data_IF_586098483569
#
_entry.id   IF_586098483569
#
_cell.length_a   1.000
_cell.length_b   1.000
_cell.length_c   1.000
_cell.angle_alpha   90.00
_cell.angle_beta   90.00
_cell.angle_gamma   90.00
#
_symmetry.space_group_name_H-M   'P 1'
#
loop_
_entity.id
_entity.type
_entity.pdbx_description
1 polymer ?
#
# COMPACT_ATOMS: atom_id res chain seq x y z
N UNK A 1 21.82 -7.66 -8.97
CA UNK A 1 22.60 -8.40 -8.32
C UNK A 1 24.30 -7.85 -8.91
N UNK A 2 24.83 -7.59 -9.91
CA UNK A 2 26.26 -7.57 -10.53
C UNK A 2 26.66 -6.40 -9.84
N UNK A 3 25.94 -5.21 -9.44
CA UNK A 3 26.63 -3.88 -8.31
C UNK A 3 26.07 -3.87 -6.90
N UNK A 4 25.25 -4.60 -6.45
CA UNK A 4 24.43 -4.24 -5.52
C UNK A 4 22.76 -3.93 -5.38
N UNK A 5 22.43 -3.89 -6.86
CA UNK A 5 21.08 -3.25 -7.23
C UNK A 5 20.63 -2.07 -6.59
N UNK A 6 19.92 -2.13 -5.46
CA UNK A 6 19.31 -0.66 -5.10
C UNK A 6 20.32 0.28 -3.78
N UNK A 7 21.47 -0.81 -3.89
CA UNK A 7 22.26 -0.04 -2.99
C UNK A 7 23.46 1.11 -3.81
N UNK A 8 23.16 0.52 -5.06
CA UNK A 8 24.42 1.68 -5.77
C UNK A 8 23.50 2.31 -6.70
N UNK A 9 23.97 3.56 -6.52
CA UNK A 9 23.17 4.50 -7.38
C UNK A 9 22.90 4.43 -9.18
N UNK A 10 23.87 3.23 -9.73
CA UNK A 10 24.11 2.58 -11.00
C UNK A 10 22.23 2.62 -11.45
N UNK A 11 21.46 1.84 -10.48
CA UNK A 11 20.21 1.48 -10.77
C UNK A 11 19.42 2.38 -10.94
N UNK A 12 19.78 3.36 -10.60
CA UNK A 12 18.89 4.99 -11.18
C UNK A 12 18.65 5.18 -12.70
N UNK A 13 20.16 4.95 -13.24
CA UNK A 13 20.21 4.91 -15.02
C UNK A 13 19.61 3.28 -15.49
N UNK A 14 19.79 2.44 -14.83
CA UNK A 14 19.23 1.34 -15.56
C UNK A 14 17.88 0.82 -15.15
N UNK A 15 17.27 1.79 -14.32
CA UNK A 15 15.42 1.77 -14.02
C UNK A 15 14.81 2.29 -15.29
N UNK A 16 15.84 3.78 -15.30
CA UNK A 16 15.33 4.81 -16.35
C UNK A 16 15.15 3.99 -17.89
N UNK A 17 16.39 3.39 -18.34
CA UNK A 17 16.48 2.49 -19.53
C UNK A 17 15.24 1.59 -19.52
N UNK A 18 15.44 1.13 -18.17
CA UNK A 18 13.65 0.12 -18.45
C UNK A 18 12.73 0.90 -18.53
N UNK A 19 12.16 1.52 -17.98
CA UNK A 19 11.38 2.38 -18.00
C UNK A 19 10.97 3.46 -19.49
N UNK A 20 12.27 3.94 -20.22
CA UNK A 20 11.79 4.42 -21.08
C UNK A 20 11.36 3.28 -22.55
N UNK A 21 12.24 2.01 -22.24
CA UNK A 21 11.94 0.70 -23.28
C UNK A 21 10.55 0.59 -23.25
N UNK A 22 9.74 0.34 -21.85
CA UNK A 22 8.01 -0.01 -21.87
C UNK A 22 7.49 1.16 -22.54
N UNK A 23 8.26 2.40 -22.19
CA UNK A 23 7.37 3.64 -22.95
C UNK A 23 7.34 3.91 -24.54
N UNK A 24 8.51 3.44 -25.27
CA UNK A 24 8.47 3.07 -26.40
C UNK A 24 7.41 2.38 -27.02
N UNK A 25 7.07 1.29 -26.19
CA UNK A 25 7.03 0.17 -26.33
C UNK A 25 5.52 -0.21 -26.76
N UNK A 26 4.25 0.84 -25.55
CA UNK A 26 3.26 1.04 -25.16
C UNK A 26 2.59 2.00 -24.54
N UNK A 27 3.70 2.89 -24.70
CA UNK A 27 3.20 4.51 -24.39
C UNK A 27 1.78 4.74 -25.32
N UNK A 28 1.38 4.15 -26.46
CA UNK A 28 0.52 4.41 -27.28
C UNK A 28 -0.62 3.52 -26.62
N UNK A 29 -0.29 2.68 -25.97
CA UNK A 29 -1.62 1.56 -25.70
C UNK A 29 -2.05 1.86 -24.01
N UNK A 30 -1.39 2.01 -23.19
CA UNK A 30 -1.21 2.68 -21.73
C UNK A 30 -1.75 4.02 -21.12
N UNK A 31 -2.57 4.45 -20.55
CA UNK A 31 -2.90 5.35 -20.21
C UNK A 31 -3.06 5.80 -18.81
N UNK A 32 -2.38 4.25 -17.47
CA UNK A 32 -1.57 5.41 -16.51
C UNK A 32 -0.94 4.69 -16.44
N UNK A 33 0.43 4.83 -15.53
CA UNK A 33 1.67 4.57 -15.78
C UNK A 33 1.74 4.62 -14.54
N UNK A 34 2.48 3.26 -13.19
CA UNK A 34 2.59 3.56 -11.93
C UNK A 34 4.13 3.31 -12.17
N UNK A 35 5.01 4.74 -11.71
CA UNK A 35 6.70 4.16 -11.98
C UNK A 35 7.12 2.92 -11.05
N UNK A 36 6.63 3.17 -9.78
CA UNK A 36 6.86 2.54 -8.40
C UNK A 36 5.93 1.79 -7.56
N UNK A 37 5.44 0.45 -7.37
CA UNK A 37 4.28 -0.22 -6.49
C UNK A 37 5.23 -0.30 -5.29
N UNK A 38 4.40 0.17 -3.94
CA UNK A 38 4.71 0.17 -2.91
C UNK A 38 6.02 0.14 -2.40
N UNK A 39 6.71 1.10 -2.90
CA UNK A 39 8.30 1.59 -2.34
C UNK A 39 8.41 1.13 -0.90
N UNK A 40 7.56 1.85 0.25
CA UNK A 40 7.85 1.62 1.11
C UNK A 40 7.96 0.36 2.18
N UNK A 41 6.80 -0.72 1.24
CA UNK A 41 7.13 -2.10 1.52
C UNK A 41 8.29 -2.67 1.52
N UNK A 42 8.59 -3.05 -0.22
CA UNK A 42 9.85 -3.66 -0.57
C UNK A 42 11.16 -3.13 0.11
N UNK A 43 11.14 -1.99 0.48
CA UNK A 43 12.35 -1.37 0.77
C UNK A 43 12.38 -2.14 2.26
N UNK A 44 11.08 -1.74 2.98
CA UNK A 44 11.13 -1.95 4.91
C UNK A 44 11.19 -3.49 4.83
N UNK A 45 10.66 -4.73 4.04
CA UNK A 45 10.88 -5.97 4.08
C UNK A 45 12.62 -6.33 3.53
N UNK A 46 12.96 -5.41 2.61
CA UNK A 46 14.40 -5.54 2.02
C UNK A 46 15.74 -5.43 3.22
N UNK A 47 15.34 -4.28 4.03
CA UNK A 47 16.30 -3.70 4.78
C UNK A 47 15.99 -3.91 5.82
N UNK A 48 15.08 -3.53 6.59
CA UNK A 48 14.88 -3.57 8.41
C UNK A 48 14.24 -5.23 8.26
N UNK A 49 13.36 -5.78 8.22
CA UNK A 49 13.11 -6.90 8.76
C UNK A 49 13.20 -7.96 7.88
N UNK A 50 14.32 -8.13 6.86
CA UNK A 50 15.16 -9.36 6.01
C UNK A 50 14.20 -10.36 5.29
N UNK A 51 13.07 -9.85 5.18
CA UNK A 51 11.82 -11.03 4.77
C UNK A 51 11.94 -11.04 2.84
N UNK A 52 12.24 -9.89 2.62
CA UNK A 52 12.46 -9.69 0.89
C UNK A 52 13.90 -9.61 1.46
N UNK A 53 14.31 -9.93 -0.57
CA UNK A 53 15.71 -9.66 -0.91
C UNK A 53 15.71 -7.98 -0.68
N UNK A 54 17.63 -7.57 -0.42
CA UNK A 54 18.33 -8.73 0.04
C UNK A 54 18.66 -9.20 1.52
N UNK A 55 17.30 -9.29 2.16
CA UNK A 55 17.52 -9.99 3.59
C UNK A 55 18.18 -9.03 4.64
N UNK A 56 18.17 -8.04 4.26
CA UNK A 56 19.19 -7.51 5.69
C UNK A 56 18.06 -6.98 7.04
N UNK A 57 18.61 -7.11 7.78
CA UNK A 57 18.05 -6.32 9.12
C UNK A 57 18.46 -5.68 9.81
N UNK A 58 17.77 -4.87 10.54
CA UNK A 58 18.04 -3.27 10.86
C UNK A 58 18.94 -2.43 10.27
N UNK A 59 19.13 -2.62 8.78
CA UNK A 59 20.01 -1.65 8.34
C UNK A 59 19.57 -0.33 8.24
N UNK A 60 19.26 0.69 8.96
CA UNK A 60 18.67 2.18 8.65
C UNK A 60 19.07 2.99 7.88
N UNK A 61 20.57 3.03 8.20
CA UNK A 61 21.34 3.69 7.11
C UNK A 61 21.32 3.63 5.53
N UNK A 62 21.42 2.36 5.54
CA UNK A 62 21.23 1.52 4.22
C UNK A 62 19.99 1.95 3.56
N UNK A 63 19.11 1.12 4.24
CA UNK A 63 17.49 1.59 4.20
C UNK A 63 16.75 3.19 3.35
N UNK A 64 17.47 4.30 4.37
CA UNK A 64 16.84 5.26 3.86
C UNK A 64 17.99 6.02 2.74
N UNK A 65 18.78 4.94 2.41
CA UNK A 65 19.88 5.43 1.15
C UNK A 65 19.29 4.69 -0.40
N UNK A 66 18.64 3.80 0.50
CA UNK A 66 17.84 2.57 -0.94
C UNK A 66 16.92 3.65 -1.42
N UNK A 67 16.19 4.09 -0.50
CA UNK A 67 14.85 4.53 -0.31
C UNK A 67 15.21 6.15 -1.29
N UNK A 68 16.26 7.02 -0.90
CA UNK A 68 16.85 8.07 -2.26
C UNK A 68 16.69 7.84 -3.62
N UNK A 69 17.46 6.55 -3.73
CA UNK A 69 17.51 6.15 -4.90
C UNK A 69 16.38 6.15 -5.60
N UNK A 70 15.67 5.39 -5.07
CA UNK A 70 14.35 4.50 -5.00
C UNK A 70 13.42 6.02 -6.18
N UNK A 71 13.57 7.13 -5.28
CA UNK A 71 13.04 8.11 -5.31
C UNK A 71 13.57 9.18 -6.62
N UNK A 72 14.73 8.73 -7.07
CA UNK A 72 15.65 9.32 -7.95
C UNK A 72 15.07 8.46 -9.30
N UNK A 73 15.23 7.34 -9.25
CA UNK A 73 14.75 6.71 -9.91
C UNK A 73 13.21 6.77 -11.10
N UNK A 74 12.48 6.79 -10.10
CA UNK A 74 10.95 7.12 -10.24
C UNK A 74 10.75 8.92 -11.12
N UNK A 75 11.57 9.77 -10.40
CA UNK A 75 11.47 11.30 -10.80
C UNK A 75 12.04 11.14 -12.06
N UNK A 76 13.36 10.33 -12.37
CA UNK A 76 14.06 10.17 -13.75
C UNK A 76 13.13 9.46 -14.81
N UNK A 77 12.46 8.65 -14.48
CA UNK A 77 10.94 8.02 -15.12
C UNK A 77 10.03 8.84 -15.76
N UNK A 78 9.86 9.26 -14.51
CA UNK A 78 8.60 10.45 -14.61
C UNK A 78 8.77 11.77 -15.83
N UNK A 79 10.04 11.85 -15.45
CA UNK A 79 10.76 13.42 -16.37
C UNK A 79 11.35 12.44 -18.24
N UNK A 80 11.54 11.35 -18.11
CA UNK A 80 11.91 10.89 -19.19
C UNK A 80 10.26 10.44 -20.05
N UNK A 81 9.35 10.00 -19.34
CA UNK A 81 8.01 9.87 -19.73
C UNK A 81 7.61 11.09 -20.58
N UNK A 82 7.58 12.52 -19.97
CA UNK A 82 7.29 13.76 -20.73
C UNK A 82 8.28 14.42 -21.59
N UNK A 83 9.37 13.72 -21.70
CA UNK A 83 10.59 14.23 -22.56
C UNK A 83 9.83 13.57 -23.99
N UNK A 84 9.74 12.15 -23.39
CA UNK A 84 9.53 11.15 -25.27
C UNK A 84 8.05 11.72 -25.83
N UNK A 85 7.30 12.72 -24.78
CA UNK A 85 6.16 13.18 -25.30
C UNK A 85 4.65 12.31 -24.57
N UNK A 86 5.23 11.61 -23.76
CA UNK A 86 3.83 10.77 -23.43
C UNK A 86 2.83 11.91 -22.77
N UNK A 87 1.64 11.32 -23.54
CA UNK A 87 0.27 12.43 -22.59
C UNK A 87 -0.44 11.49 -21.76
N UNK A 88 -0.54 10.07 -21.53
CA UNK A 88 -1.19 9.61 -20.53
C UNK A 88 -0.71 10.08 -18.91
N UNK A 89 -1.38 9.59 -17.68
CA UNK A 89 -1.32 9.59 -16.50
C UNK A 89 0.09 9.06 -16.09
N UNK A 90 0.72 9.64 -15.07
CA UNK A 90 2.08 8.86 -14.00
C UNK A 90 1.78 9.45 -12.92
N UNK A 91 2.56 8.19 -12.01
CA UNK A 91 2.07 8.74 -10.52
C UNK A 91 3.18 7.26 -10.05
N UNK A 92 2.60 7.04 -8.38
CA UNK A 92 3.83 6.20 -8.47
C UNK A 92 2.80 5.57 -7.03
N UNK A 93 2.40 4.15 -6.60
CA UNK A 93 1.74 3.16 -5.55
C UNK A 93 2.51 3.49 -4.34
N UNK A 94 1.38 3.42 -3.25
CA UNK A 94 1.78 3.09 -2.17
C UNK A 94 1.04 2.64 -0.85
N UNK A 95 1.46 1.42 -0.50
CA UNK A 95 1.20 1.09 0.42
C UNK A 95 0.46 2.05 1.61
N UNK A 96 -0.47 2.81 1.92
CA UNK A 96 -0.74 3.57 2.84
C UNK A 96 -1.80 2.60 4.05
N UNK A 97 -1.02 3.69 5.51
CA UNK A 97 -1.60 2.48 6.09
C UNK A 97 -2.12 4.10 7.07
N UNK A 98 -3.78 4.41 7.13
CA UNK A 98 -4.06 5.35 8.15
C UNK A 98 -4.12 4.96 9.55
N UNK A 99 -3.46 6.21 10.19
CA UNK A 99 -3.36 6.27 11.80
C UNK A 99 -4.21 6.78 12.27
N UNK A 100 -4.59 6.22 13.99
CA UNK A 100 -5.19 6.97 14.70
C UNK A 100 -4.65 6.69 15.98
N UNK A 101 -4.55 8.02 16.95
CA UNK A 101 -3.98 7.93 18.02
C UNK A 101 -5.11 7.18 18.85
N UNK A 102 -4.39 6.46 20.16
CA UNK A 102 -4.96 5.31 20.92
C UNK A 102 -6.13 5.72 21.58
N UNK A 103 -5.73 7.14 21.86
CA UNK A 103 -7.07 8.05 22.81
C UNK A 103 -6.07 9.60 23.17
N UNK A 104 -7.35 10.65 23.27
CA UNK A 104 -6.98 11.49 23.48
C UNK A 104 -6.00 12.26 23.98
N UNK A 105 -5.28 11.51 24.46
CA UNK A 105 -3.44 12.04 25.20
C UNK A 105 -2.86 12.97 24.27
N UNK A 106 -2.49 13.80 24.40
CA UNK A 106 -1.32 14.82 23.39
C UNK A 106 -0.33 13.79 23.03
N UNK A 107 0.24 12.91 24.44
CA UNK A 107 1.78 12.16 23.61
C UNK A 107 0.78 10.93 22.38
N UNK A 108 -0.37 10.48 22.98
CA UNK A 108 -0.62 9.58 21.72
C UNK A 108 -0.97 10.66 20.57
N UNK A 109 -1.22 12.18 20.40
CA UNK A 109 -1.76 12.41 19.93
C UNK A 109 -0.32 12.86 18.87
N UNK A 110 0.46 12.75 19.11
CA UNK A 110 2.12 13.05 18.72
C UNK A 110 2.76 11.86 17.91
N UNK A 111 2.40 11.02 19.02
CA UNK A 111 2.55 9.56 18.37
C UNK A 111 2.42 9.06 16.89
N UNK A 112 0.94 9.34 16.72
CA UNK A 112 0.11 9.39 15.65
C UNK A 112 0.79 9.88 14.82
N UNK A 113 1.06 11.66 15.14
CA UNK A 113 1.56 12.89 13.61
C UNK A 113 3.20 12.27 13.63
N UNK A 114 4.04 11.81 14.32
CA UNK A 114 5.50 10.99 14.39
C UNK A 114 5.52 9.69 13.14
N UNK A 115 4.44 8.79 13.33
CA UNK A 115 4.00 7.69 12.84
C UNK A 115 3.81 8.38 11.16
N UNK A 116 2.92 9.31 10.94
CA UNK A 116 2.32 9.64 9.39
C UNK A 116 3.67 10.09 9.14
N UNK A 117 4.63 11.24 9.69
CA UNK A 117 5.79 11.78 9.07
C UNK A 117 7.02 10.64 9.04
N UNK A 118 6.69 9.64 9.49
CA UNK A 118 8.00 8.36 9.33
C UNK A 118 7.18 7.41 8.17
N UNK A 119 6.28 6.84 8.53
CA UNK A 119 5.53 5.83 8.04
C UNK A 119 5.04 5.81 6.58
N UNK A 120 4.37 7.29 6.42
CA UNK A 120 3.51 8.14 5.12
C UNK A 120 3.76 9.09 4.35
N UNK A 121 4.14 9.83 5.47
CA UNK A 121 4.59 11.02 4.42
C UNK A 121 6.11 11.09 4.10
N UNK A 122 6.74 10.41 4.66
CA UNK A 122 8.20 10.09 4.44
C UNK A 122 8.39 9.79 2.25
N UNK A 123 7.26 8.94 2.05
CA UNK A 123 7.22 8.77 0.67
C UNK A 123 6.02 9.70 -0.51
N UNK A 124 5.39 10.47 0.60
CA UNK A 124 4.15 10.50 -0.23
C UNK A 124 4.46 12.18 -0.51
N UNK A 125 5.39 12.99 0.25
CA UNK A 125 5.66 14.06 0.16
C UNK A 125 6.91 13.87 -0.85
N UNK A 126 7.63 12.97 -0.98
CA UNK A 126 8.49 13.37 -2.09
C UNK A 126 7.83 13.00 -3.32
N UNK A 127 6.85 12.30 -3.73
CA UNK A 127 6.40 11.86 -4.58
C UNK A 127 5.44 12.99 -5.33
N UNK A 128 4.55 13.82 -4.29
CA UNK A 128 3.73 15.01 -4.59
C UNK A 128 4.58 16.38 -4.56
N UNK A 129 5.66 16.74 -3.58
CA UNK A 129 5.96 18.05 -3.38
C UNK A 129 7.82 17.88 -3.61
N UNK A 130 8.08 16.72 -4.17
CA UNK A 130 9.58 16.24 -4.62
C UNK A 130 10.37 16.91 -3.33
N UNK A 131 10.14 16.91 -1.79
CA UNK A 131 10.91 17.57 -0.79
C UNK A 131 10.26 16.67 0.45
N UNK A 132 11.21 16.46 1.53
CA UNK A 132 11.70 15.55 2.62
C UNK A 132 10.58 16.58 3.43
N UNK A 133 9.79 15.68 4.25
CA UNK A 133 9.32 15.81 5.53
C UNK A 133 10.26 16.46 6.77
N UNK A 134 10.26 17.91 7.47
CA UNK A 134 11.17 18.13 8.40
C UNK A 134 11.41 17.57 9.28
N UNK A 135 10.07 17.45 9.68
CA UNK A 135 10.90 16.46 11.28
C UNK A 135 11.17 15.54 11.19
N UNK A 136 10.73 14.44 9.95
CA UNK A 136 11.36 13.48 9.63
C UNK A 136 12.76 13.27 9.61
N UNK A 137 13.08 14.33 8.46
CA UNK A 137 14.40 14.24 8.16
C UNK A 137 15.53 14.90 9.32
N UNK A 138 15.08 15.73 11.07
CA UNK A 138 15.29 16.24 11.86
C UNK A 138 15.40 14.98 12.59
N UNK A 139 14.85 14.03 12.70
CA UNK A 139 15.09 12.80 13.38
C UNK A 139 16.06 12.01 12.63
N UNK A 140 16.34 11.76 11.40
CA UNK A 140 17.37 10.83 10.44
C UNK A 140 18.60 11.57 10.89
N UNK A 141 18.86 12.99 10.56
CA UNK A 141 20.27 13.41 11.07
C UNK A 141 20.48 13.30 12.47
N UNK A 142 19.47 13.54 13.31
CA UNK A 142 20.12 13.38 14.85
C UNK A 142 20.29 11.27 15.08
N UNK A 143 19.75 10.91 15.03
CA UNK A 143 20.05 9.20 14.52
C UNK A 143 21.54 9.14 14.00
N UNK A 144 21.73 9.75 12.33
CA UNK A 144 23.01 9.46 11.68
C UNK A 144 22.29 8.34 10.45
N UNK A 145 20.84 8.64 10.20
CA UNK A 145 20.28 7.76 9.32
C UNK A 145 20.31 8.33 8.12
N UNK A 146 20.63 9.74 7.91
CA UNK A 146 19.43 10.20 6.54
C UNK A 146 20.60 9.93 6.02
N UNK A 147 19.63 10.14 4.41
CA UNK A 147 20.42 9.69 3.17
C UNK A 147 21.38 11.05 2.90
N UNK A 148 22.44 10.37 2.09
CA UNK A 148 23.42 11.05 1.33
C UNK A 148 22.60 11.76 0.36
N UNK A 149 21.96 12.97 -0.12
CA UNK A 149 21.06 13.77 -0.76
C UNK A 149 22.66 14.75 -1.88
N UNK A 150 21.95 14.93 -2.89
CA UNK A 150 23.02 15.91 -3.89
C UNK A 150 21.82 17.29 -3.87
N UNK A 151 22.33 18.29 -4.11
CA UNK A 151 21.63 19.49 -4.29
C UNK A 151 20.64 19.35 -5.83
N UNK A 152 21.37 18.99 -6.32
CA UNK A 152 20.57 18.56 -7.86
C UNK A 152 19.49 17.48 -8.06
N UNK A 153 19.58 16.59 -6.81
CA UNK A 153 18.73 15.59 -6.52
C UNK A 153 17.29 16.03 -5.79
N UNK A 154 17.77 17.31 -5.45
CA UNK A 154 16.32 17.77 -4.71
C UNK A 154 15.87 18.70 -6.08
N UNK A 155 16.35 19.18 -7.04
CA UNK A 155 15.86 19.88 -8.10
C UNK A 155 15.10 18.51 -9.12
N UNK A 156 15.77 17.85 -9.05
CA UNK A 156 14.83 16.95 -10.18
C UNK A 156 13.84 16.12 -9.53
N UNK A 157 14.21 15.59 -8.29
CA UNK A 157 12.74 15.67 -7.52
C UNK A 157 11.65 16.37 -7.45
N UNK A 158 11.69 18.06 -7.61
CA UNK A 158 11.04 19.02 -7.51
C UNK A 158 10.33 18.84 -8.52
N UNK A 159 10.89 19.03 -9.68
CA UNK A 159 10.62 18.61 -11.56
C UNK A 159 9.92 17.73 -11.48
N UNK A 160 10.24 16.36 -10.99
CA UNK A 160 9.10 15.15 -10.82
C UNK A 160 7.83 15.38 -10.51
N UNK A 161 7.90 15.79 -9.41
CA UNK A 161 7.08 15.95 -8.60
C UNK A 161 5.61 16.89 -9.00
N UNK A 162 5.61 17.81 -9.93
CA UNK A 162 5.10 18.81 -10.82
C UNK A 162 4.55 18.61 -12.13
N UNK A 163 4.82 17.42 -11.98
CA UNK A 163 4.82 15.88 -13.71
C UNK A 163 3.62 14.88 -13.19
N UNK A 164 3.58 14.50 -12.26
CA UNK A 164 2.48 13.32 -11.75
C UNK A 164 1.35 14.23 -11.83
N UNK A 165 0.07 13.39 -12.00
CA UNK A 165 -1.05 13.39 -11.90
C UNK A 165 -2.21 12.52 -11.31
N UNK A 166 -1.54 11.45 -10.18
CA UNK A 166 -2.35 10.86 -9.76
C UNK A 166 -1.60 10.32 -8.69
N UNK A 167 -1.83 10.34 -7.74
CA UNK A 167 -1.11 9.17 -6.45
C UNK A 167 -1.80 8.14 -6.12
N UNK A 168 -1.17 6.80 -6.65
CA UNK A 168 -1.73 5.55 -6.30
C UNK A 168 -2.05 4.70 -4.84
N UNK A 169 -2.83 4.52 -4.52
CA UNK A 169 -2.81 3.79 -3.02
C UNK A 169 -3.31 2.26 -3.16
N UNK A 170 -2.83 1.92 -2.24
CA UNK A 170 -2.68 -0.08 -2.31
C UNK A 170 -3.29 -0.03 -0.89
N UNK A 171 -4.56 0.13 -0.37
CA UNK A 171 -4.93 0.20 1.07
C UNK A 171 -5.46 -1.24 1.74
N UNK A 172 -5.35 -2.08 2.34
CA UNK A 172 -5.82 -3.06 3.46
C UNK A 172 -6.07 -2.78 4.89
N UNK A 173 -5.46 -1.81 5.86
CA UNK A 173 -5.68 -1.72 6.86
C UNK A 173 -5.36 -0.31 7.19
N UNK A 174 -5.63 -0.19 9.10
CA UNK A 174 -5.56 0.86 9.19
C UNK A 174 -4.41 0.97 10.90
N UNK A 175 -4.23 1.81 11.22
CA UNK A 175 -2.99 1.31 12.91
C UNK A 175 -3.78 2.11 14.08
N UNK A 176 -3.73 1.81 15.12
CA UNK A 176 -3.59 2.55 15.95
C UNK A 176 -2.35 3.23 16.75
N UNK A 177 -1.65 4.37 17.11
CA UNK A 177 -0.07 4.66 17.43
C UNK A 177 -0.44 5.21 19.15
N UNK A 178 -0.28 4.95 19.74
CA UNK A 178 0.46 5.19 21.02
C UNK A 178 2.18 5.44 21.98
N UNK A 179 2.31 6.80 22.45
CA UNK A 179 3.73 7.03 22.60
C UNK A 179 3.93 5.56 23.42
N UNK A 180 5.16 5.49 22.60
CA UNK A 180 6.53 4.31 23.14
C UNK A 180 7.47 4.53 23.99
N UNK A 181 7.78 4.80 25.59
CA UNK A 181 8.15 5.02 26.54
C UNK A 181 9.55 4.09 26.11
N UNK A 182 9.62 3.21 25.52
CA UNK A 182 11.32 2.41 25.36
C UNK A 182 11.20 1.56 26.42
N UNK A 183 9.56 0.73 26.23
CA UNK A 183 9.59 -0.57 26.59
C UNK A 183 9.54 -1.68 26.17
N UNK A 184 10.53 -1.99 24.97
CA UNK A 184 11.05 -3.32 24.63
C UNK A 184 10.32 -3.22 23.23
N UNK A 185 9.34 -2.94 22.76
CA UNK A 185 8.78 -2.95 21.48
C UNK A 185 9.81 -2.47 20.77
N UNK A 186 9.75 -3.54 20.02
CA UNK A 186 10.46 -3.16 18.51
C UNK A 186 10.41 -2.72 17.45
N UNK A 187 11.50 -1.82 16.45
CA UNK A 187 11.01 -1.25 15.63
C UNK A 187 10.18 -1.96 14.32
N UNK A 188 10.74 -3.43 14.51
CA UNK A 188 10.46 -4.03 13.37
C UNK A 188 9.58 -5.24 13.96
N UNK A 189 8.06 -5.62 14.28
CA UNK A 189 7.13 -6.55 14.07
C UNK A 189 7.15 -7.38 13.36
N UNK A 190 7.09 -8.80 13.57
CA UNK A 190 6.94 -9.67 12.76
C UNK A 190 5.57 -10.08 12.08
N UNK A 191 5.41 -9.60 11.09
CA UNK A 191 4.24 -9.58 10.33
C UNK A 191 3.66 -11.23 10.09
N UNK A 192 2.57 -11.46 10.67
CA UNK A 192 1.57 -12.88 10.56
C UNK A 192 1.59 -13.22 8.88
N UNK A 193 2.63 -14.61 9.19
CA UNK A 193 3.28 -15.47 8.23
C UNK A 193 1.94 -16.40 8.11
N UNK A 194 1.88 -16.72 9.15
CA UNK A 194 0.86 -18.32 9.01
C UNK A 194 -1.09 -18.19 8.93
N UNK A 195 -1.40 -17.13 9.35
CA UNK A 195 -2.68 -17.03 9.47
C UNK A 195 -3.36 -17.41 10.63
N UNK A 196 -2.31 -17.34 11.30
CA UNK A 196 -2.61 -17.82 12.53
C UNK A 196 -3.28 -16.56 13.67
N UNK A 197 -4.74 -16.18 13.61
CA UNK A 197 -4.54 -14.45 14.60
C UNK A 197 -4.05 -14.10 16.12
N UNK A 198 -3.55 -13.22 15.88
CA UNK A 198 -3.08 -13.16 17.09
C UNK A 198 -1.31 -13.00 17.29
N UNK A 199 -0.89 -13.88 15.99
CA UNK A 199 0.64 -14.15 15.87
C UNK A 199 1.48 -13.08 15.42
N UNK A 200 0.71 -11.92 14.99
CA UNK A 200 1.36 -10.41 14.36
C UNK A 200 1.94 -9.88 16.01
N UNK A 201 3.47 -9.16 15.69
CA UNK A 201 4.12 -8.87 17.01
C UNK A 201 3.93 -7.44 16.56
N UNK A 202 3.46 -6.86 17.79
CA UNK A 202 3.64 -4.79 18.48
C UNK A 202 4.85 -4.77 17.65
N UNK A 203 4.30 -4.00 16.43
CA UNK A 203 5.21 -2.60 15.74
C UNK A 203 5.79 -1.18 16.82
N UNK A 204 6.86 -0.70 16.41
CA UNK A 204 7.49 0.88 17.41
C UNK A 204 8.18 0.72 16.88
N UNK A 205 8.64 1.90 17.44
CA UNK A 205 9.93 2.97 17.24
C UNK A 205 10.07 3.61 18.63
N UNK A 206 11.27 2.94 19.42
CA UNK A 206 11.47 3.25 21.05
C UNK A 206 11.67 5.25 20.47
N UNK A 207 10.85 5.33 21.80
CA UNK A 207 10.58 6.99 22.08
C UNK A 207 9.91 7.49 21.17
N UNK A 208 9.20 6.92 20.27
CA UNK A 208 8.21 7.58 19.67
C UNK A 208 6.73 6.90 19.56
N UNK A 209 6.78 6.08 19.01
CA UNK A 209 5.12 5.22 18.77
C UNK A 209 5.20 3.87 18.89
N UNK A 210 3.58 3.13 19.41
CA UNK A 210 4.06 1.79 19.12
C UNK A 210 2.27 1.61 18.33
N UNK A 211 2.17 0.82 18.07
CA UNK A 211 0.60 0.05 17.52
C UNK A 211 0.24 -1.14 17.85
N UNK A 212 -0.71 -0.43 19.05
CA UNK A 212 -0.94 -1.57 19.65
C UNK A 212 -2.31 -2.00 19.03
N UNK A 213 -2.77 -3.18 18.87
CA UNK A 213 -4.44 -3.86 18.61
C UNK A 213 -5.78 -2.43 18.53
N UNK A 214 -6.16 -2.40 17.67
CA UNK A 214 -6.93 -1.43 17.58
C UNK A 214 -8.28 -2.34 18.28
N UNK A 215 -8.97 -2.01 19.49
CA UNK A 215 -10.00 -2.10 20.21
C UNK A 215 -11.07 -2.82 19.40
N UNK A 216 -11.47 -1.62 18.83
CA UNK A 216 -12.90 -1.02 17.68
C UNK A 216 -12.80 -1.97 16.45
N UNK A 217 -12.00 -2.42 16.35
CA UNK A 217 -11.98 -3.07 15.12
C UNK A 217 -11.76 -4.57 15.13
N UNK A 218 -12.12 -5.65 14.10
CA UNK A 218 -12.24 -6.68 14.20
C UNK A 218 -10.88 -6.70 12.89
N UNK A 219 -10.14 -7.89 12.88
CA UNK A 219 -9.04 -8.44 12.18
C UNK A 219 -9.33 -9.29 11.25
N UNK A 220 -8.37 -9.78 10.42
CA UNK A 220 -8.25 -10.53 9.18
C UNK A 220 -7.44 -12.03 10.14
N UNK A 221 -7.67 -13.04 9.40
CA UNK A 221 -6.87 -14.23 10.15
C UNK A 221 -5.12 -13.52 10.53
N UNK A 222 -4.73 -12.81 9.42
CA UNK A 222 -3.54 -12.34 9.35
C UNK A 222 -3.47 -11.49 10.31
N UNK A 223 -4.10 -10.73 11.12
CA UNK A 223 -4.34 -9.80 11.99
C UNK A 223 -3.73 -8.08 11.41
N UNK A 224 -4.91 -8.29 10.46
CA UNK A 224 -5.05 -6.57 9.39
C UNK A 224 -6.08 -6.01 10.07
N UNK A 225 -6.15 -5.17 10.14
CA UNK A 225 -7.34 -4.44 10.84
C UNK A 225 -8.61 -4.60 9.40
N UNK A 226 -9.67 -4.74 9.61
CA UNK A 226 -11.17 -4.07 8.39
C UNK A 226 -11.30 -3.29 8.97
N UNK A 227 -11.16 -2.28 8.13
CA UNK A 227 -11.34 -0.55 8.40
C UNK A 227 -12.23 -0.03 7.13
N UNK A 228 -13.22 -0.11 6.68
CA UNK A 228 -13.87 0.40 5.49
C UNK A 228 -13.83 2.31 5.57
N UNK A 229 -13.62 2.17 6.77
CA UNK A 229 -13.86 4.25 7.30
C UNK A 229 -12.37 4.73 6.84
N UNK A 230 -11.23 3.65 6.72
CA UNK A 230 -9.89 3.76 6.60
C UNK A 230 -9.54 4.37 5.69
N UNK A 231 -10.64 3.62 4.32
CA UNK A 231 -10.05 4.04 2.91
C UNK A 231 -10.85 5.65 3.27
N UNK A 232 -12.08 6.04 3.61
CA UNK A 232 -12.31 7.31 3.16
C UNK A 232 -11.39 8.11 3.72
N UNK A 233 -10.98 8.37 4.45
CA UNK A 233 -10.13 8.87 5.78
C UNK A 233 -8.82 8.92 4.85
N UNK A 234 -8.20 8.09 4.34
CA UNK A 234 -7.06 7.86 3.11
C UNK A 234 -7.30 8.70 2.09
N UNK A 235 -7.87 8.85 1.65
CA UNK A 235 -9.10 9.58 0.55
C UNK A 235 -8.84 10.98 0.61
N UNK A 236 -9.90 10.97 1.77
CA UNK A 236 -9.64 12.61 2.22
C UNK A 236 -8.06 13.36 2.72
N UNK A 237 -7.09 12.64 3.28
CA UNK A 237 -6.07 12.95 3.72
C UNK A 237 -5.21 13.28 2.67
N UNK A 238 -5.21 12.56 1.54
CA UNK A 238 -4.16 12.71 0.03
C UNK A 238 -4.97 13.70 -0.07
N UNK A 239 -6.10 13.65 -0.78
CA UNK A 239 -7.28 15.06 -1.27
C UNK A 239 -6.43 16.64 -0.57
N UNK A 240 -6.58 16.41 0.66
CA UNK A 240 -6.25 17.90 1.99
C UNK A 240 -4.84 17.75 1.49
N UNK A 241 -4.11 16.96 1.90
CA UNK A 241 -2.57 17.46 1.77
C UNK A 241 -2.28 17.69 0.36
N UNK A 242 -2.28 17.07 -0.48
CA UNK A 242 -1.96 16.96 -1.89
C UNK A 242 -2.34 17.20 -3.40
N UNK A 243 -3.84 17.38 -2.87
CA UNK A 243 -4.39 17.90 -3.74
C UNK A 243 -4.78 16.89 -5.23
N UNK A 244 -4.09 15.95 -5.23
CA UNK A 244 -3.65 15.01 -6.43
C UNK A 244 -5.24 14.10 -6.39
N UNK A 245 -5.60 13.82 -7.88
CA UNK A 245 -6.20 12.62 -8.35
C UNK A 245 -6.05 11.35 -7.53
N UNK A 246 -6.63 10.24 -7.78
CA UNK A 246 -6.27 9.23 -6.74
C UNK A 246 -6.29 7.89 -7.63
N UNK A 247 -5.98 6.81 -7.49
CA UNK A 247 -6.16 5.54 -8.27
C UNK A 247 -6.00 4.25 -6.78
N UNK A 248 -7.40 3.77 -6.27
CA UNK A 248 -7.26 2.89 -5.91
C UNK A 248 -6.41 1.62 -6.19
N UNK A 249 -4.93 1.16 -5.75
CA UNK A 249 -4.29 0.59 -7.14
C UNK A 249 -4.59 -0.76 -6.51
N UNK A 250 -4.89 -0.73 -5.12
CA UNK A 250 -4.85 -2.59 -4.95
C UNK A 250 -5.63 -2.32 -3.38
N UNK A 251 -6.88 -2.54 -3.38
CA UNK A 251 -7.70 -3.21 -2.10
C UNK A 251 -8.34 -4.80 -2.07
N UNK A 252 -8.41 -5.31 -1.12
CA UNK A 252 -8.58 -6.44 -1.30
C UNK A 252 -8.90 -7.17 0.37
N UNK A 253 -8.79 -8.67 0.45
CA UNK A 253 -8.95 -9.28 1.34
C UNK A 253 -8.79 -10.57 1.37
N UNK A 254 -7.40 -10.96 1.90
CA UNK A 254 -6.62 -11.93 2.53
C UNK A 254 -7.58 -13.30 3.21
N UNK A 255 -7.75 -14.34 2.50
CA UNK A 255 -8.52 -15.60 3.74
C UNK A 255 -8.44 -16.85 3.08
N UNK A 256 -8.47 -17.59 4.32
CA UNK A 256 -8.73 -18.92 3.56
C UNK A 256 -9.82 -19.38 3.37
N UNK A 257 -10.13 -19.62 1.43
CA UNK A 257 -10.72 -20.10 0.98
C UNK A 257 -11.27 -21.56 0.97
N UNK A 258 -12.13 -21.81 1.01
CA UNK A 258 -12.66 -23.40 0.68
C UNK A 258 -13.47 -23.69 -0.40
N UNK A 259 -12.91 -24.84 -0.99
CA UNK A 259 -13.47 -25.52 -2.67
C UNK A 259 -14.77 -26.56 -1.37
N UNK A 260 -15.99 -26.55 -2.01
CA UNK A 260 -16.81 -27.51 -1.39
C UNK A 260 -16.51 -28.45 -2.58
N UNK A 261 -17.65 -30.12 -2.28
CA UNK A 261 -17.38 -30.84 -3.17
C UNK A 261 -18.18 -30.97 -4.88
N UNK A 262 -18.55 -29.79 -4.43
CA UNK A 262 -19.50 -29.31 -5.67
C UNK A 262 -18.66 -28.40 -6.47
N UNK A 263 -17.56 -27.82 -6.59
CA UNK A 263 -16.57 -27.37 -7.14
C UNK A 263 -17.04 -25.11 -6.35
N UNK A 264 -17.28 -25.64 -5.83
CA UNK A 264 -18.24 -23.55 -5.17
C UNK A 264 -17.37 -23.09 -4.20
N UNK A 265 -16.92 -21.77 -4.29
CA UNK A 265 -16.41 -21.44 -3.19
C UNK A 265 -17.16 -19.88 -2.98
N UNK A 266 -17.47 -20.52 -1.82
CA UNK A 266 -18.86 -19.47 -0.42
C UNK A 266 -17.56 -18.15 -0.21
N UNK A 267 -17.68 -16.97 -0.17
CA UNK A 267 -17.03 -16.36 0.45
C UNK A 267 -17.62 -14.93 0.72
N UNK A 268 -18.81 -15.05 0.75
CA UNK A 268 -19.44 -13.85 1.34
C UNK A 268 -18.41 -12.68 2.52
N UNK A 269 -17.60 -13.45 3.34
CA UNK A 269 -16.90 -12.56 4.07
C UNK A 269 -15.92 -11.26 3.32
N UNK A 270 -15.72 -11.81 2.07
CA UNK A 270 -14.85 -10.98 0.71
C UNK A 270 -15.92 -10.13 0.38
N UNK A 271 -17.31 -10.81 0.09
CA UNK A 271 -17.80 -9.67 -0.48
C UNK A 271 -18.40 -8.36 0.20
N UNK A 272 -18.56 -9.37 2.11
CA UNK A 272 -19.06 -7.96 2.94
C UNK A 272 -18.01 -7.38 3.16
N UNK A 273 -16.32 -7.53 3.28
CA UNK A 273 -15.55 -6.65 3.17
C UNK A 273 -15.34 -5.10 1.80
N UNK A 274 -15.73 -5.80 0.92
CA UNK A 274 -15.59 -4.88 -0.66
C UNK A 274 -16.80 -4.06 -0.75
N UNK A 275 -17.81 -4.69 0.02
CA UNK A 275 -19.54 -4.11 -0.28
C UNK A 275 -19.16 -2.54 0.86
N UNK A 276 -18.35 -3.31 1.86
CA UNK A 276 -18.22 -1.75 2.96
C UNK A 276 -17.36 -0.85 2.83
N UNK A 277 -16.00 -1.27 2.02
CA UNK A 277 -14.99 -0.28 1.76
C UNK A 277 -15.60 0.48 0.45
N UNK A 278 -16.21 -0.17 -0.60
CA UNK A 278 -16.98 0.58 -1.94
C UNK A 278 -18.17 1.61 -1.22
N UNK A 279 -18.64 1.18 -0.46
CA UNK A 279 -19.66 2.51 0.09
C UNK A 279 -19.04 3.34 0.91
N UNK A 280 -18.05 3.29 1.45
CA UNK A 280 -16.85 4.58 2.02
C UNK A 280 -16.32 5.27 1.21
N UNK A 281 -15.83 4.21 0.24
CA UNK A 281 -15.18 5.23 -1.46
C UNK A 281 -16.36 5.69 -2.12
N UNK A 282 -17.62 5.48 -2.20
CA UNK A 282 -18.20 6.55 -2.49
C UNK A 282 -18.87 7.75 -1.85
N UNK A 283 -18.87 7.61 -0.31
CA UNK A 283 -19.03 8.95 0.41
C UNK A 283 -17.65 10.37 0.30
N UNK A 284 -16.75 8.98 0.05
CA UNK A 284 -15.34 9.76 -0.30
C UNK A 284 -15.53 10.97 -1.46
N UNK A 285 -16.08 10.19 -2.73
CA UNK A 285 -15.90 10.74 -3.64
C UNK A 285 -17.09 12.13 -3.84
N UNK A 286 -18.78 11.67 -3.01
CA UNK A 286 -19.26 12.76 -2.39
C UNK A 286 -19.05 13.54 -1.54
N UNK A 287 -17.74 13.64 -0.73
CA UNK A 287 -17.24 14.37 -0.23
C UNK A 287 -15.76 15.32 -1.24
N UNK A 288 -15.59 15.38 -2.15
CA UNK A 288 -14.91 15.80 -2.94
C UNK A 288 -13.64 15.04 -3.25
N UNK A 289 -13.25 13.86 -2.95
CA UNK A 289 -12.25 13.70 -3.28
C UNK A 289 -12.38 13.04 -5.33
N UNK A 290 -11.71 13.51 -5.69
CA UNK A 290 -11.41 12.30 -7.37
C UNK A 290 -10.63 11.27 -7.14
N UNK A 291 -11.71 10.36 -7.17
CA UNK A 291 -11.36 9.06 -7.46
C UNK A 291 -11.56 8.56 -8.78
N UNK A 292 -9.72 8.17 -9.65
CA UNK A 292 -9.86 7.76 -11.03
C UNK A 292 -10.11 6.56 -11.28
N UNK A 293 -9.83 5.88 -10.09
CA UNK A 293 -10.22 4.15 -10.24
C UNK A 293 -10.26 3.76 -9.05
N UNK A 294 -10.71 1.94 -8.90
CA UNK A 294 -10.52 1.35 -8.09
C UNK A 294 -10.17 -0.17 -8.67
N UNK A 295 -9.64 -0.48 -8.56
CA UNK A 295 -8.54 -1.68 -8.48
C UNK A 295 -8.29 -3.12 -7.24
N UNK A 296 -9.39 -4.25 -7.24
CA UNK A 296 -9.50 -4.94 -6.57
C UNK A 296 -8.12 -5.89 -6.57
N UNK A 297 -7.19 -6.11 -5.50
CA UNK A 297 -6.63 -7.39 -4.88
C UNK A 297 -7.42 -8.69 -4.77
N UNK A 298 -7.29 -9.82 -5.52
CA UNK A 298 -6.59 -9.61 -6.85
C UNK A 298 -7.89 -10.32 -7.71
N UNK A 299 -7.64 -10.43 -9.24
CA UNK A 299 -8.54 -11.21 -10.17
C UNK A 299 -8.54 -12.77 -9.97
N UNK A 300 -7.52 -13.25 -9.36
CA UNK A 300 -7.39 -14.69 -9.15
C UNK A 300 -6.45 -14.67 -8.53
N UNK A 301 -6.12 -16.29 -7.28
CA UNK A 301 -5.64 -16.47 -6.45
C UNK A 301 -3.93 -16.25 -7.06
N UNK A 302 -3.13 -16.37 -6.06
CA UNK A 302 -2.10 -15.72 -6.79
C UNK A 302 -0.95 -16.70 -5.36
N UNK A 303 0.61 -16.16 -5.39
CA UNK A 303 1.30 -16.32 -4.81
C UNK A 303 1.41 -14.98 -3.44
N UNK A 304 0.92 -15.29 -2.42
CA UNK A 304 1.38 -13.81 -1.41
C UNK A 304 2.50 -14.18 -0.45
N UNK A 305 2.74 -12.89 -1.41
CA UNK A 305 4.46 -13.10 -0.69
C UNK A 305 5.39 -13.74 0.22
N UNK A 306 4.80 -13.22 1.95
CA UNK A 306 4.82 -14.29 2.71
C UNK A 306 4.34 -15.35 3.48
N UNK A 307 2.97 -15.71 2.89
CA UNK A 307 1.79 -16.49 3.59
C UNK A 307 1.80 -17.33 2.12
N UNK A 308 2.29 -17.35 1.36
CA UNK A 308 2.13 -18.85 0.25
C UNK A 308 0.74 -18.27 -0.64
N UNK A 309 0.39 -19.83 -1.14
CA UNK A 309 -1.07 -19.88 -1.80
C UNK A 309 -2.09 -20.42 -0.70
N UNK A 310 -1.72 -20.30 0.28
CA UNK A 310 -3.23 -20.36 1.63
C UNK A 310 -3.78 -19.22 1.52
N UNK A 311 -2.74 -17.83 1.59
CA UNK A 311 -3.93 -16.25 1.58
C UNK A 311 -4.30 -16.29 0.59
N UNK A 312 -5.57 -16.31 0.04
CA UNK A 312 -5.88 -16.37 -0.90
C UNK A 312 -6.99 -14.68 -1.23
N UNK A 313 -6.55 -14.28 -2.20
CA UNK A 313 -7.05 -12.87 -2.16
C UNK A 313 -8.56 -12.65 -3.46
N UNK A 314 -8.30 -13.85 -4.79
CA UNK A 314 -8.85 -13.79 -6.23
C UNK A 314 -10.24 -13.54 -6.14
N UNK A 315 -10.79 -13.15 -6.59
CA UNK A 315 -12.43 -13.46 -7.40
C UNK A 315 -12.49 -15.00 -8.07
N UNK A 316 -11.35 -15.68 -7.89
CA UNK A 316 -11.45 -16.69 -9.19
C UNK A 316 -10.31 -17.38 -8.10
N UNK A 317 -10.76 -18.26 -7.50
CA UNK A 317 -9.98 -19.64 -6.67
C UNK A 317 -8.96 -20.30 -7.75
N UNK A 318 -8.19 -20.38 -7.43
CA UNK A 318 -7.05 -21.53 -8.55
C UNK A 318 -6.77 -22.73 -7.43
N UNK A 319 -6.99 -23.75 -7.94
CA UNK A 319 -6.29 -24.85 -7.51
C UNK A 319 -5.17 -25.25 -7.07
N UNK A 320 -4.03 -24.63 -5.91
CA UNK A 320 -2.92 -24.95 -5.74
C UNK A 320 -2.57 -24.44 -4.44
N UNK A 321 -1.90 -25.58 -4.17
CA UNK A 321 -1.64 -25.81 -3.00
C UNK A 321 -0.36 -25.31 -2.64
N UNK A 322 0.40 -25.37 -1.18
CA UNK A 322 1.99 -24.75 -0.76
C UNK A 322 2.37 -25.49 -1.19
N UNK A 323 2.64 -26.66 -1.35
CA UNK A 323 3.80 -27.73 -1.39
C UNK A 323 3.36 -27.67 -3.26
N UNK A 324 4.09 -29.36 -3.50
CA UNK A 324 3.63 -29.50 -4.95
C UNK A 324 2.32 -30.16 -5.06
N UNK A 325 1.38 -29.58 -6.04
CA UNK A 325 0.03 -30.14 -5.82
C UNK A 325 -1.53 -29.10 -6.67
N UNK A 326 -2.52 -29.78 -6.56
CA UNK A 326 -3.85 -29.10 -6.79
C UNK A 326 -3.46 -29.06 -8.72
N UNK A 327 -4.89 -29.58 -9.36
CA UNK A 327 -4.87 -28.94 -10.37
C UNK A 327 -4.48 -27.97 -11.51
N UNK A 328 -4.25 -26.76 -10.77
CA UNK A 328 -4.72 -25.57 -11.30
C UNK A 328 -5.87 -24.93 -12.03
N UNK A 329 -6.48 -25.65 -11.30
CA UNK A 329 -8.08 -25.81 -12.12
C UNK A 329 -8.51 -24.06 -11.84
N UNK A 330 -9.60 -24.01 -12.40
CA UNK A 330 -10.02 -22.12 -11.91
C UNK A 330 -11.29 -22.26 -11.70
N UNK A 331 -11.92 -21.84 -10.13
CA UNK A 331 -12.87 -21.30 -9.85
C UNK A 331 -13.76 -20.05 -9.74
N UNK A 332 -14.89 -20.14 -10.16
CA UNK A 332 -15.21 -18.76 -9.78
C UNK A 332 -16.07 -18.48 -8.62
N UNK A 333 -15.59 -17.40 -7.73
CA UNK A 333 -16.27 -17.50 -6.19
C UNK A 333 -17.46 -16.77 -6.54
N UNK A 334 -18.15 -16.90 -5.34
CA UNK A 334 -19.59 -16.00 -5.29
C UNK A 334 -19.11 -14.61 -5.57
N UNK A 335 -18.05 -14.23 -5.18
CA UNK A 335 -17.85 -12.60 -5.05
C UNK A 335 -17.58 -12.18 -6.28
N UNK A 336 -17.23 -13.30 -7.69
CA UNK A 336 -16.82 -12.79 -8.84
C UNK A 336 -18.27 -12.24 -9.00
N UNK A 337 -19.15 -13.02 -9.21
CA UNK A 337 -20.35 -12.84 -9.69
C UNK A 337 -21.03 -11.49 -8.92
N UNK A 338 -21.19 -11.29 -7.54
CA UNK A 338 -21.41 -10.24 -6.59
C UNK A 338 -20.83 -8.91 -7.68
N UNK A 339 -19.43 -8.99 -7.63
CA UNK A 339 -18.09 -7.95 -7.97
C UNK A 339 -19.39 -7.68 -9.39
N UNK A 340 -19.11 -8.71 -10.58
CA UNK A 340 -19.90 -8.39 -11.84
C UNK A 340 -21.19 -7.55 -11.92
N UNK A 341 -21.96 -7.60 -10.93
CA UNK A 341 -22.99 -6.97 -10.50
C UNK A 341 -23.24 -5.58 -10.54
N UNK A 342 -21.76 -5.30 -9.78
CA UNK A 342 -21.31 -4.15 -9.08
C UNK A 342 -21.13 -3.62 -10.38
N UNK A 343 -19.88 -3.92 -10.96
CA UNK A 343 -19.33 -3.18 -11.98
C UNK A 343 -20.86 -3.07 -12.90
N UNK A 344 -21.65 -3.93 -13.67
CA UNK A 344 -23.03 -4.11 -14.52
C UNK A 344 -24.06 -2.96 -14.01
N UNK A 345 -23.84 -2.50 -12.69
CA UNK A 345 -25.27 -1.19 -12.24
C UNK A 345 -24.19 -0.32 -11.97
N UNK A 346 -22.89 0.09 -12.42
CA UNK A 346 -22.21 1.10 -11.93
C UNK A 346 -22.44 1.82 -10.42
N UNK A 347 -22.21 0.64 -9.18
CA UNK A 347 -22.61 1.10 -7.94
C UNK A 347 -23.73 0.43 -7.54
N UNK A 348 -24.71 0.99 -8.21
CA UNK A 348 -25.83 1.37 -7.79
C UNK A 348 -26.31 0.15 -6.59
N UNK A 349 -26.05 -1.12 -7.03
CA UNK A 349 -26.79 -2.08 -6.29
C UNK A 349 -26.09 -2.25 -5.01
N UNK A 350 -24.78 -1.55 -4.25
CA UNK A 350 -24.16 -1.48 -3.07
C UNK A 350 -25.19 -0.95 -2.59
N UNK A 351 -26.21 -0.24 -2.69
CA UNK A 351 -27.17 0.68 -1.59
C UNK A 351 -28.60 -0.26 -1.77
N UNK A 352 -28.99 -0.93 -2.62
CA UNK A 352 -30.08 -1.91 -3.13
C UNK A 352 -30.58 -2.58 -1.74
N UNK A 353 -29.39 -3.09 -1.03
CA UNK A 353 -29.73 -4.34 -0.19
C UNK A 353 -30.31 -3.70 1.24
N UNK A 354 -29.32 -2.30 1.45
CA UNK A 354 -29.81 -1.55 2.91
C UNK A 354 -31.27 -1.16 3.00
N UNK A 355 -32.33 -1.39 2.11
CA UNK A 355 -33.63 -1.75 2.23
C UNK A 355 -34.59 -2.66 2.85
N UNK A 356 -33.73 -3.82 2.62
CA UNK A 356 -34.82 -4.80 3.22
C UNK A 356 -34.41 -5.26 4.59
N UNK A 357 -33.23 -4.80 5.50
CA UNK A 357 -33.61 -5.34 6.95
C UNK A 357 -33.74 -3.84 8.04
N UNK A 358 -34.82 -3.28 7.64
CA UNK A 358 -35.62 -2.19 7.99
C UNK A 358 -36.84 -2.01 7.88
N UNK A 359 -37.04 -3.39 8.35
CA UNK A 359 -38.83 -4.15 8.75
C UNK A 359 -38.53 -4.76 9.57
N UNK A 360 -39.46 -3.88 11.06
CA UNK A 360 -39.43 -4.90 12.25
C UNK A 360 -39.82 -5.88 12.39
#
# INVERSE_FOLDING_TARGET
>A
DLYGGWESPEIIQDYVTYAKTLFENFGDKVKYWITLNEQNIFTSLGWLTAQHPPGKFDDQKTFYQVNHYAFMAHARAVLAYREMGGKGEIGASFAYVPSYALDCKPVNAMAKRDYDELKNFWWMDIYAYGRYPKAAMAYLKKKGYAPEILDEDMEILKKAAGEITFMGVNYYQSCVCEYNPMDGVTPYGTMNTTGVKGSAQELGMQGIYKNPVNPYLMTTDWDWTIDPMGLRFCCREITSRYGLPIVISENGLGAFDKKTEDDQIHDEYRIHYLEEHLKELGKAIEEGCEVLAYCTWSFTDLLSWLNGYQKRYGFVYVDREEEEGGTLNRYKKDSFYWYQGVIKSDGENLYKYCLLYTSP
#
